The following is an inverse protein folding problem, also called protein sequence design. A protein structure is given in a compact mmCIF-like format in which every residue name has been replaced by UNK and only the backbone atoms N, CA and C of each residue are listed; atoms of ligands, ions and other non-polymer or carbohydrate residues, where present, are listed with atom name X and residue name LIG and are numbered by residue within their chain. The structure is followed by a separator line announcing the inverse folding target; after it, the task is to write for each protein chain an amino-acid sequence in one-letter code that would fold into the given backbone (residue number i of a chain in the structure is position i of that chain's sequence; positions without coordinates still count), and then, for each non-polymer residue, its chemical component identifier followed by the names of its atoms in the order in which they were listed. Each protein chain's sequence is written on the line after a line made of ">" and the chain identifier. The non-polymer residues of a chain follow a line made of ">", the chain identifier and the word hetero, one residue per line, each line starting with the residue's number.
data_IF_004101714430
#
_entry.id   IF_004101714430
#
_cell.length_a   1.000
_cell.length_b   1.000
_cell.length_c   1.000
_cell.angle_alpha   90.00
_cell.angle_beta   90.00
_cell.angle_gamma   90.00
#
_symmetry.space_group_name_H-M   'P 1'
#
loop_
_entity.id
_entity.type
_entity.pdbx_description
1 polymer ?
#
# COMPACT_ATOMS: atom_id res chain seq x y z
N UNK A 1 25.03 6.98 7.39
CA UNK A 1 23.22 7.82 7.26
C UNK A 1 22.50 6.92 8.32
N UNK A 2 21.90 7.80 9.21
CA UNK A 2 20.56 7.09 9.64
C UNK A 2 19.46 6.18 8.94
N UNK A 3 19.32 5.40 9.68
CA UNK A 3 18.00 4.08 9.18
C UNK A 3 17.67 3.35 10.44
N UNK A 4 16.30 3.15 10.50
CA UNK A 4 15.43 2.42 11.37
C UNK A 4 15.45 1.24 10.98
N UNK A 5 16.23 0.41 11.53
CA UNK A 5 16.83 -0.88 11.80
C UNK A 5 15.79 -2.10 12.54
N UNK A 6 15.27 -3.04 12.03
CA UNK A 6 14.86 -4.54 12.79
C UNK A 6 15.22 -5.03 12.93
N UNK A 7 16.07 -5.74 13.92
CA UNK A 7 17.18 -6.80 14.39
C UNK A 7 16.36 -7.87 14.76
N UNK A 8 15.16 -7.77 15.46
CA UNK A 8 14.15 -9.22 15.40
C UNK A 8 12.65 -9.19 15.58
N UNK A 9 12.25 -10.26 14.90
CA UNK A 9 10.57 -9.71 14.95
C UNK A 9 9.68 -9.87 16.02
N UNK A 10 9.05 -9.06 16.15
CA UNK A 10 8.23 -9.29 17.27
C UNK A 10 9.30 -7.60 18.68
N UNK A 11 10.03 -7.25 17.75
CA UNK A 11 10.97 -6.01 18.97
C UNK A 11 10.78 -4.99 17.71
N UNK A 12 10.95 -3.95 19.28
CA UNK A 12 11.10 -2.03 18.67
C UNK A 12 11.59 -2.06 17.44
N UNK A 13 11.94 -1.04 17.05
CA UNK A 13 12.68 -0.55 15.70
C UNK A 13 13.93 -0.16 16.38
N UNK A 14 15.24 -0.04 15.93
CA UNK A 14 16.27 0.64 16.38
C UNK A 14 17.07 2.10 15.51
N UNK A 15 16.97 3.38 15.71
CA UNK A 15 17.45 3.96 14.61
C UNK A 15 18.70 4.30 15.21
N UNK A 16 19.82 3.63 14.36
CA UNK A 16 21.30 3.96 14.23
C UNK A 16 21.87 4.51 13.04
N UNK A 17 23.00 4.89 13.18
CA UNK A 17 23.83 5.11 11.92
C UNK A 17 24.56 3.68 11.30
N UNK A 18 24.38 3.52 10.09
CA UNK A 18 24.79 2.54 9.37
C UNK A 18 25.74 2.87 7.63
N UNK A 19 26.63 2.39 7.20
CA UNK A 19 27.02 3.08 5.94
C UNK A 19 25.83 2.18 4.61
N UNK A 20 25.79 3.16 3.72
CA UNK A 20 25.35 2.79 2.27
C UNK A 20 26.54 2.96 0.65
N UNK A 21 26.59 1.68 0.23
CA UNK A 21 27.53 1.44 -1.14
C UNK A 21 26.69 2.73 -1.85
N UNK A 22 27.54 3.09 -2.50
CA UNK A 22 27.50 3.69 -3.88
C UNK A 22 26.39 2.89 -4.89
N UNK A 23 25.50 3.00 -5.50
CA UNK A 23 24.52 2.35 -6.74
C UNK A 23 25.55 1.72 -7.52
N UNK A 24 25.16 0.57 -7.81
CA UNK A 24 25.53 -0.42 -9.19
C UNK A 24 25.21 0.41 -10.48
N UNK A 25 25.51 -0.17 -11.41
CA UNK A 25 25.26 0.43 -13.04
C UNK A 25 23.65 0.64 -13.36
N UNK A 26 23.04 -0.16 -12.59
CA UNK A 26 21.21 0.21 -12.94
C UNK A 26 20.86 0.31 -11.30
N UNK A 27 21.24 1.26 -10.75
CA UNK A 27 20.64 1.49 -9.88
C UNK A 27 20.76 2.89 -8.97
N UNK A 28 19.85 3.50 -8.46
CA UNK A 28 19.69 4.97 -8.12
C UNK A 28 19.60 4.84 -6.81
N UNK A 29 20.63 5.79 -6.22
CA UNK A 29 20.46 6.37 -4.24
C UNK A 29 19.22 7.78 -4.90
N UNK A 30 18.64 7.36 -3.80
CA UNK A 30 17.59 8.58 -3.18
C UNK A 30 17.86 8.88 -2.38
N UNK A 31 17.69 10.33 -1.62
CA UNK A 31 18.28 11.06 -0.80
C UNK A 31 16.42 10.84 -0.30
N UNK A 32 16.15 9.84 0.75
CA UNK A 32 14.53 10.01 1.05
C UNK A 32 13.98 11.65 2.25
N UNK A 33 12.91 11.72 1.26
CA UNK A 33 12.71 12.77 1.89
C UNK A 33 11.08 12.76 2.99
N UNK A 34 10.46 11.44 2.69
CA UNK A 34 9.35 11.17 3.49
C UNK A 34 8.87 9.42 3.45
N UNK A 35 8.46 9.08 4.05
CA UNK A 35 8.11 7.44 4.29
C UNK A 35 6.90 7.21 4.94
N UNK A 36 5.85 6.60 4.27
CA UNK A 36 4.14 6.10 4.85
C UNK A 36 4.71 4.97 6.04
N UNK A 37 4.04 5.10 7.20
CA UNK A 37 3.93 4.31 8.11
C UNK A 37 2.77 3.48 7.95
N UNK A 38 3.25 2.02 7.34
CA UNK A 38 2.36 0.93 6.77
C UNK A 38 2.11 0.09 7.85
N UNK A 39 0.94 -0.93 7.80
CA UNK A 39 0.43 -1.84 8.61
C UNK A 39 1.23 -3.52 8.20
N UNK A 40 2.10 -3.03 6.59
CA UNK A 40 2.56 -3.78 6.49
C UNK A 40 3.95 -3.99 6.62
N UNK A 41 4.77 -2.87 7.29
CA UNK A 41 5.95 -2.50 8.05
C UNK A 41 5.29 -3.19 9.48
N UNK A 42 4.27 -3.14 9.93
CA UNK A 42 4.00 -2.88 11.55
C UNK A 42 4.00 -4.79 11.77
N UNK A 43 3.18 -5.41 10.49
CA UNK A 43 3.41 -7.06 11.25
C UNK A 43 4.70 -7.68 10.93
N UNK A 44 5.98 -6.73 11.14
CA UNK A 44 6.93 -7.35 10.91
C UNK A 44 7.90 -7.16 12.54
N UNK A 45 7.01 -5.60 12.36
CA UNK A 45 7.74 -5.25 14.10
C UNK A 45 6.27 -6.03 15.35
N UNK A 46 5.55 -6.15 15.05
CA UNK A 46 4.71 -7.19 15.81
C UNK A 46 4.81 -8.70 16.04
N UNK A 47 5.56 -8.63 15.48
CA UNK A 47 6.35 -10.53 14.86
C UNK A 47 5.34 -11.41 14.62
N UNK A 48 4.66 -10.67 13.75
CA UNK A 48 4.01 -11.60 13.00
C UNK A 48 4.03 -11.23 11.02
N UNK A 49 5.43 -11.45 10.58
CA UNK A 49 5.93 -11.22 9.19
C UNK A 49 4.75 -11.91 7.97
N UNK A 50 4.82 -11.72 6.85
CA UNK A 50 3.67 -11.94 5.77
C UNK A 50 4.92 -13.26 5.43
N UNK A 51 6.27 -12.87 5.32
CA UNK A 51 7.80 -14.08 4.89
C UNK A 51 8.56 -14.09 6.28
N UNK A 52 9.40 -14.45 6.34
CA UNK A 52 10.55 -14.58 7.18
C UNK A 52 11.89 -14.35 6.09
N UNK A 53 12.32 -13.16 6.64
CA UNK A 53 13.37 -12.66 5.83
C UNK A 53 14.94 -12.59 6.77
N UNK A 54 16.38 -12.11 5.84
CA UNK A 54 17.02 -11.98 6.74
C UNK A 54 16.95 -10.44 7.53
N UNK A 55 17.86 -10.49 8.73
CA UNK A 55 18.09 -9.37 9.58
C UNK A 55 19.06 -9.05 10.08
N UNK A 56 19.68 -8.04 10.57
CA UNK A 56 18.72 -6.82 10.50
C UNK A 56 18.43 -6.19 9.57
N UNK A 57 16.78 -5.95 9.55
CA UNK A 57 16.60 -4.82 7.72
C UNK A 57 15.62 -3.51 7.92
N UNK A 58 16.01 -2.91 7.24
CA UNK A 58 15.66 -1.65 7.39
C UNK A 58 14.30 -1.57 6.36
N UNK A 59 13.36 -1.32 7.40
CA UNK A 59 11.62 -1.40 7.04
C UNK A 59 11.46 0.21 5.91
N UNK A 60 10.32 -0.10 5.59
CA UNK A 60 9.77 1.70 4.23
C UNK A 60 9.62 0.25 3.49
N UNK A 61 8.14 0.99 2.74
CA UNK A 61 8.30 0.72 1.39
C UNK A 61 7.02 1.01 0.78
N UNK A 62 6.93 2.81 1.65
CA UNK A 62 6.16 3.79 0.91
C UNK A 62 6.60 5.12 0.92
N UNK A 63 7.90 5.40 -0.18
CA UNK A 63 8.20 6.63 0.01
C UNK A 63 8.74 7.34 -1.51
N UNK A 64 8.80 8.56 -1.22
CA UNK A 64 9.28 9.21 -2.06
C UNK A 64 10.63 10.38 -1.59
N UNK A 65 11.14 10.40 -2.54
CA UNK A 65 12.49 11.62 -2.43
C UNK A 65 13.25 11.96 -3.86
N UNK A 66 14.40 12.94 -3.40
CA UNK A 66 15.04 13.17 -4.50
C UNK A 66 16.28 12.33 -5.02
N UNK A 67 16.55 11.85 -6.41
CA UNK A 67 17.71 11.31 -6.99
C UNK A 67 18.96 11.98 -6.96
N UNK A 68 19.96 11.16 -5.62
CA UNK A 68 21.29 11.62 -5.38
C UNK A 68 22.25 11.24 -6.38
N UNK A 69 22.66 10.10 -7.07
CA UNK A 69 23.30 9.82 -7.41
C UNK A 69 22.54 8.62 -8.73
N UNK A 70 23.21 8.32 -9.62
CA UNK A 70 22.57 7.23 -10.45
C UNK A 70 23.63 6.25 -11.39
N UNK A 71 23.89 5.15 -11.16
CA UNK A 71 24.72 4.11 -11.84
C UNK A 71 24.19 4.54 -13.00
N UNK A 72 25.62 4.35 -14.00
CA UNK A 72 25.97 4.23 -15.37
C UNK A 72 25.22 3.85 -16.40
N UNK A 73 23.81 3.10 -16.47
CA UNK A 73 23.29 2.28 -16.97
C UNK A 73 21.50 2.81 -16.67
N UNK A 74 21.66 3.77 -16.05
CA UNK A 74 20.28 4.20 -15.39
C UNK A 74 20.04 5.10 -16.29
N UNK A 75 18.63 4.90 -17.15
CA UNK A 75 18.05 5.73 -17.94
C UNK A 75 17.07 6.57 -18.19
N UNK A 76 16.08 6.20 -16.73
CA UNK A 76 14.66 6.73 -16.31
C UNK A 76 14.57 7.98 -15.41
N UNK A 77 15.20 8.31 -15.04
CA UNK A 77 15.86 8.82 -14.00
C UNK A 77 17.32 10.09 -13.90
N UNK A 78 17.48 11.22 -13.64
CA UNK A 78 18.70 11.98 -13.63
C UNK A 78 18.63 12.69 -12.06
N UNK A 79 19.77 13.08 -11.69
CA UNK A 79 20.44 13.39 -10.23
C UNK A 79 19.31 14.73 -10.17
N UNK A 80 18.58 14.81 -8.98
CA UNK A 80 17.80 15.78 -8.87
C UNK A 80 16.38 15.39 -9.13
N UNK A 81 15.89 14.92 -9.60
CA UNK A 81 14.55 14.02 -9.95
C UNK A 81 14.23 14.03 -8.69
N UNK A 82 12.67 14.22 -8.66
CA UNK A 82 11.59 13.72 -7.74
C UNK A 82 11.30 12.86 -8.19
N UNK A 83 11.09 11.52 -7.30
CA UNK A 83 10.89 9.94 -7.30
C UNK A 83 9.96 9.66 -6.16
N UNK A 84 8.81 8.74 -7.02
CA UNK A 84 7.95 7.76 -5.87
C UNK A 84 9.04 6.31 -5.97
N UNK A 85 9.16 5.89 -5.05
CA UNK A 85 10.02 4.78 -5.00
C UNK A 85 8.59 3.39 -4.43
N UNK A 86 8.62 2.66 -5.69
CA UNK A 86 7.72 1.06 -6.09
C UNK A 86 8.48 0.04 -5.12
N UNK A 87 7.34 -0.41 -4.63
CA UNK A 87 8.10 -1.64 -3.45
C UNK A 87 8.33 -3.30 -4.44
N UNK A 88 6.93 -3.24 -5.74
CA UNK A 88 7.22 -4.25 -6.37
C UNK A 88 8.27 -3.52 -7.34
N UNK A 89 9.70 -4.88 -7.71
CA UNK A 89 10.48 -4.52 -8.93
C UNK A 89 9.70 -4.96 -10.03
N UNK A 90 9.90 -4.64 -11.20
CA UNK A 90 9.25 -4.85 -12.63
C UNK A 90 10.12 -5.70 -13.23
N UNK A 91 10.76 -7.36 -13.75
CA UNK A 91 11.48 -7.19 -14.75
C UNK A 91 11.42 -6.69 -15.82
N UNK A 92 10.17 -6.81 -16.56
CA UNK A 92 9.55 -6.49 -17.60
C UNK A 92 9.61 -7.55 -19.38
N UNK A 93 10.23 -9.08 -18.41
CA UNK A 93 10.69 -10.16 -19.56
C UNK A 93 9.52 -11.34 -19.05
N UNK A 94 9.25 -11.60 -17.47
CA UNK A 94 8.42 -12.74 -17.39
C UNK A 94 7.16 -12.57 -17.82
N UNK A 95 6.52 -13.53 -17.42
CA UNK A 95 5.02 -13.52 -18.06
C UNK A 95 4.01 -12.25 -18.01
N UNK A 96 3.97 -12.19 -16.34
CA UNK A 96 2.90 -11.33 -16.24
C UNK A 96 3.65 -9.93 -16.40
N UNK A 97 4.94 -9.95 -16.57
CA UNK A 97 4.94 -8.04 -17.09
C UNK A 97 4.65 -8.10 -18.81
N UNK A 98 5.16 -9.04 -19.20
CA UNK A 98 4.89 -8.92 -21.00
C UNK A 98 3.04 -8.60 -20.71
N UNK A 99 2.51 -9.43 -20.23
CA UNK A 99 0.82 -9.08 -20.73
C UNK A 99 0.17 -8.32 -19.61
N UNK A 100 1.34 -6.80 -19.10
CA UNK A 100 1.12 -5.89 -18.77
C UNK A 100 0.01 -6.00 -17.22
N UNK A 101 0.79 -6.96 -16.43
CA UNK A 101 0.90 -7.52 -15.18
C UNK A 101 1.85 -7.09 -14.29
N UNK A 102 2.62 -6.05 -14.21
CA UNK A 102 4.13 -5.86 -13.82
C UNK A 102 3.78 -6.22 -11.72
N UNK A 103 2.74 -5.77 -11.58
CA UNK A 103 2.28 -5.98 -10.39
C UNK A 103 2.43 -7.51 -9.23
N UNK A 104 2.42 -8.46 -10.60
CA UNK A 104 2.80 -9.56 -10.52
C UNK A 104 4.58 -10.28 -10.95
N UNK A 105 4.87 -9.60 -10.99
CA UNK A 105 6.07 -9.82 -11.35
C UNK A 105 6.80 -11.43 -10.85
N UNK A 106 7.32 -11.90 -11.64
CA UNK A 106 7.68 -13.53 -10.34
C UNK A 106 9.44 -13.33 -9.68
N UNK A 107 9.99 -12.55 -10.73
CA UNK A 107 10.90 -11.87 -10.12
C UNK A 107 11.13 -10.54 -9.17
N UNK A 108 10.51 -10.35 -9.09
CA UNK A 108 10.11 -8.63 -8.15
C UNK A 108 9.69 -9.41 -6.74
N UNK A 109 8.76 -10.50 -7.10
CA UNK A 109 7.61 -11.06 -6.04
C UNK A 109 9.40 -12.09 -5.21
N UNK A 110 9.60 -12.78 -5.89
CA UNK A 110 10.18 -14.28 -5.50
C UNK A 110 11.64 -13.84 -4.86
N UNK A 111 12.47 -12.70 -5.69
CA UNK A 111 13.67 -12.65 -5.86
C UNK A 111 13.64 -11.55 -4.74
N UNK A 112 13.30 -10.29 -5.00
CA UNK A 112 13.63 -9.44 -4.60
C UNK A 112 12.73 -8.97 -2.98
N UNK A 113 11.29 -9.31 -3.04
CA UNK A 113 10.56 -9.11 -1.67
C UNK A 113 10.96 -10.32 -0.17
N UNK A 114 11.30 -11.39 -0.92
CA UNK A 114 11.21 -12.65 -0.06
C UNK A 114 12.40 -12.64 0.40
N UNK A 115 13.87 -12.37 -0.22
CA UNK A 115 15.33 -12.06 0.20
C UNK A 115 15.82 -11.15 0.95
N UNK A 116 14.93 -9.76 0.73
CA UNK A 116 15.98 -8.96 1.26
C UNK A 116 16.91 -8.45 0.68
N UNK A 117 17.29 -8.55 -0.98
CA UNK A 117 18.49 -8.11 -1.53
C UNK A 117 17.81 -7.11 -2.71
N UNK A 118 18.55 -6.35 -3.42
CA UNK A 118 18.21 -5.89 -4.71
C UNK A 118 18.52 -7.20 -5.37
N UNK A 119 17.93 -6.30 -6.74
CA UNK A 119 18.12 -7.32 -7.82
C UNK A 119 19.17 -8.71 -8.60
N UNK A 120 20.22 -7.72 -7.75
CA UNK A 120 21.73 -8.72 -8.01
C UNK A 120 21.81 -9.71 -7.10
N UNK A 121 20.91 -9.79 -6.25
CA UNK A 121 21.28 -10.77 -4.96
C UNK A 121 22.00 -10.22 -3.90
N UNK A 122 22.34 -9.05 -3.72
CA UNK A 122 23.05 -8.30 -2.68
C UNK A 122 22.79 -7.29 -2.37
N UNK A 123 23.26 -6.74 -0.84
CA UNK A 123 22.71 -5.37 -0.42
C UNK A 123 23.89 -4.33 -0.50
N UNK A 124 22.91 -3.44 -0.07
CA UNK A 124 24.10 -1.67 0.04
C UNK A 124 24.19 -1.06 1.34
N UNK A 125 23.42 -2.02 1.94
CA UNK A 125 23.53 -1.54 3.59
C UNK A 125 24.24 -2.78 4.45
N UNK A 126 25.11 -1.66 5.42
CA UNK A 126 25.88 -2.64 6.17
C UNK A 126 26.23 -1.69 7.70
N UNK A 127 27.18 -2.69 8.65
CA UNK A 127 27.83 -1.65 9.23
C UNK A 127 29.28 -2.13 9.91
N UNK A 128 30.11 -1.89 9.51
CA UNK A 128 31.18 -2.73 9.53
C UNK A 128 30.83 -3.56 8.59
N UNK A 129 30.97 -5.38 9.00
CA UNK A 129 31.28 -6.11 8.20
C UNK A 129 29.88 -6.58 8.37
N UNK A 130 28.98 -6.63 8.89
CA UNK A 130 27.74 -7.23 9.05
C UNK A 130 26.56 -6.60 8.43
N UNK A 131 26.05 -6.95 7.39
CA UNK A 131 24.91 -6.90 6.26
C UNK A 131 23.54 -6.24 6.75
N UNK A 132 23.26 -5.53 6.57
CA UNK A 132 22.20 -4.91 6.76
C UNK A 132 20.81 -5.33 5.16
N UNK A 133 19.76 -5.65 5.79
CA UNK A 133 19.12 -6.07 4.07
C UNK A 133 17.76 -4.89 3.86
N UNK A 134 17.40 -5.36 2.51
CA UNK A 134 16.83 -4.18 2.39
C UNK A 134 15.14 -4.72 2.31
N UNK A 135 14.25 -4.35 2.83
CA UNK A 135 12.60 -4.12 2.48
C UNK A 135 12.18 -3.98 1.42
N UNK A 136 11.88 -5.00 0.82
CA UNK A 136 11.07 -4.90 -0.25
C UNK A 136 12.02 -4.24 -1.52
N UNK A 137 12.91 -4.34 -1.38
CA UNK A 137 14.28 -3.81 -2.06
C UNK A 137 14.26 -2.11 -2.40
N UNK A 138 13.36 -1.47 -1.43
CA UNK A 138 13.68 -0.06 -1.28
C UNK A 138 14.00 0.68 0.11
N UNK A 139 13.66 0.09 0.89
CA UNK A 139 13.97 0.32 2.32
C UNK A 139 13.58 1.74 2.91
N UNK A 140 12.49 2.38 2.41
CA UNK A 140 12.58 3.86 3.00
C UNK A 140 12.19 4.69 4.64
N UNK A 141 12.68 3.62 5.11
CA UNK A 141 13.14 4.08 6.74
C UNK A 141 14.01 4.76 6.66
N UNK A 142 14.73 5.02 6.16
CA UNK A 142 16.53 5.53 6.47
C UNK A 142 16.44 6.90 5.40
N UNK A 143 17.27 8.27 5.81
CA UNK A 143 18.16 8.95 5.51
C UNK A 143 17.98 8.89 3.58
N UNK A 144 18.83 8.02 2.90
CA UNK A 144 19.26 7.80 1.51
C UNK A 144 19.05 5.99 1.90
N UNK A 145 17.88 5.80 0.58
CA UNK A 145 18.06 4.05 0.08
C UNK A 145 19.37 4.05 -1.06
N UNK A 146 19.24 3.03 -1.35
CA UNK A 146 19.59 2.35 -3.18
C UNK A 146 18.68 1.19 -3.47
N UNK A 147 18.10 1.29 -4.80
CA UNK A 147 17.72 0.63 -5.55
C UNK A 147 17.32 0.74 -6.88
N UNK A 148 16.89 -0.86 -7.55
CA UNK A 148 17.04 -0.73 -9.11
C UNK A 148 16.36 0.64 -9.66
N UNK A 149 16.81 0.78 -10.72
CA UNK A 149 16.13 2.03 -11.55
C UNK A 149 14.46 1.63 -11.84
N UNK A 150 14.13 0.30 -12.01
CA UNK A 150 13.25 -0.59 -12.36
C UNK A 150 11.73 -0.22 -10.74
N UNK A 151 12.82 0.23 -9.83
CA UNK A 151 11.72 0.55 -8.28
C UNK A 151 11.61 1.68 -8.35
N UNK A 152 11.64 3.14 -9.03
CA UNK A 152 11.97 4.66 -9.28
C UNK A 152 10.97 4.68 -10.59
N UNK A 153 9.70 5.54 -10.05
CA UNK A 153 9.46 6.46 -10.80
C UNK A 153 9.57 7.94 -10.31
N UNK A 154 9.98 8.30 -11.44
CA UNK A 154 10.00 10.28 -11.95
C UNK A 154 8.83 10.32 -11.44
N UNK A 155 8.07 11.83 -10.59
CA UNK A 155 7.24 12.59 -10.26
C UNK A 155 7.06 13.94 -10.73
N UNK A 156 6.18 14.34 -10.51
CA UNK A 156 6.23 16.57 -11.10
C UNK A 156 7.15 16.76 -9.88
N UNK A 157 7.83 17.89 -9.71
CA UNK A 157 8.92 18.43 -8.89
C UNK A 157 7.70 19.12 -7.98
N UNK A 158 6.60 19.48 -8.71
CA UNK A 158 5.49 20.60 -7.63
C UNK A 158 4.47 19.91 -7.08
N UNK A 159 4.84 18.35 -6.60
CA UNK A 159 3.86 17.94 -5.73
C UNK A 159 4.93 17.18 -4.07
N UNK A 160 4.09 18.12 -3.58
CA UNK A 160 5.10 17.55 -2.06
C UNK A 160 5.11 16.18 -1.73
N UNK A 161 6.35 15.77 -1.51
CA UNK A 161 7.20 14.56 -1.12
C UNK A 161 6.45 13.57 0.09
N UNK A 162 5.68 14.31 0.66
CA UNK A 162 5.00 13.52 1.79
C UNK A 162 3.77 12.92 1.51
N UNK A 163 3.22 13.88 0.72
CA UNK A 163 2.09 13.39 -0.17
C UNK A 163 2.21 12.31 -1.17
N UNK A 164 3.28 12.52 -1.98
CA UNK A 164 3.79 11.85 -3.01
C UNK A 164 3.99 10.36 -2.91
N UNK A 165 4.53 10.16 -1.39
CA UNK A 165 5.00 8.96 -0.55
C UNK A 165 3.45 7.83 -0.94
N UNK A 166 2.32 8.68 -0.20
CA UNK A 166 1.71 7.75 0.02
C UNK A 166 1.13 7.42 -1.01
N UNK A 167 1.39 7.54 -2.45
CA UNK A 167 1.44 6.68 -3.69
C UNK A 167 1.60 6.10 -4.34
N UNK A 168 3.23 5.45 -3.53
CA UNK A 168 3.97 4.14 -3.30
C UNK A 168 3.54 3.07 -2.58
N UNK A 169 2.11 3.40 -2.32
CA UNK A 169 1.65 1.76 -1.47
C UNK A 169 -0.29 2.11 -1.06
N UNK A 170 -0.07 3.13 -0.17
CA UNK A 170 -1.85 2.57 0.39
C UNK A 170 -3.04 3.69 -0.64
N UNK A 171 -2.36 4.60 -1.38
CA UNK A 171 -2.96 5.38 -2.87
C UNK A 171 -3.17 4.38 -3.72
N UNK A 172 -2.31 4.01 -4.28
CA UNK A 172 -1.86 3.10 -5.18
C UNK A 172 -2.93 1.89 -4.77
N UNK A 173 -2.38 1.00 -3.87
CA UNK A 173 -3.44 -0.26 -3.36
C UNK A 173 -5.09 0.57 -3.51
N UNK A 174 -5.19 1.29 -2.92
CA UNK A 174 -7.06 1.40 -2.03
C UNK A 174 -7.50 1.86 -4.08
N UNK A 175 -7.20 2.95 -4.63
CA UNK A 175 -7.69 3.01 -5.74
C UNK A 175 -7.34 2.34 -6.62
N UNK A 176 -6.47 1.96 -7.05
CA UNK A 176 -5.92 0.75 -8.52
C UNK A 176 -7.08 -0.45 -8.16
N UNK A 177 -7.19 -0.35 -6.30
CA UNK A 177 -8.58 -1.77 -6.10
C UNK A 177 -9.79 -1.25 -6.87
N UNK A 178 -9.79 -0.30 -7.40
CA UNK A 178 -11.04 -0.03 -8.31
C UNK A 178 -11.04 0.27 -9.36
N UNK A 179 -9.86 1.13 -9.59
CA UNK A 179 -9.88 1.49 -11.08
C UNK A 179 -9.34 0.42 -12.02
N UNK A 180 -8.24 -0.40 -11.65
CA UNK A 180 -7.95 -1.44 -12.68
C UNK A 180 -8.57 -2.44 -12.23
N UNK A 181 -8.89 -3.12 -11.22
CA UNK A 181 -9.15 -4.27 -10.72
C UNK A 181 -10.79 -4.55 -10.85
N UNK A 182 -11.26 -3.58 -9.51
CA UNK A 182 -12.73 -3.77 -9.68
C UNK A 182 -13.75 -3.32 -10.61
N UNK A 183 -13.22 -1.97 -11.47
CA UNK A 183 -13.76 -1.33 -12.79
C UNK A 183 -15.58 -0.60 -12.25
N UNK A 184 -16.07 -0.50 -11.24
CA UNK A 184 -17.54 -0.31 -11.65
C UNK A 184 -17.90 0.79 -12.58
N UNK A 185 -18.82 0.18 -13.07
CA UNK A 185 -19.41 1.25 -13.62
C UNK A 185 -19.80 2.66 -12.90
N UNK A 186 -20.07 3.85 -13.77
CA UNK A 186 -21.19 5.00 -12.93
C UNK A 186 -22.15 4.30 -12.56
N UNK A 187 -22.85 4.90 -11.02
CA UNK A 187 -23.91 4.26 -10.08
C UNK A 187 -23.94 2.96 -9.49
N UNK A 188 -23.09 2.12 -9.91
CA UNK A 188 -22.72 0.77 -8.90
C UNK A 188 -22.50 0.99 -7.58
N UNK A 189 -23.06 0.56 -7.03
CA UNK A 189 -22.90 0.17 -5.45
C UNK A 189 -21.59 -0.46 -5.32
N UNK A 190 -21.11 0.42 -4.04
CA UNK A 190 -19.63 0.24 -3.22
C UNK A 190 -19.65 -0.13 -1.82
N UNK A 191 -19.27 -0.89 -1.53
CA UNK A 191 -19.31 -1.33 0.14
C UNK A 191 -18.04 -1.30 0.56
N UNK A 192 -16.84 -0.43 1.45
CA UNK A 192 -15.52 -1.13 1.97
C UNK A 192 -15.62 -1.51 3.63
N UNK A 193 -15.13 -1.52 3.33
CA UNK A 193 -15.10 -2.47 4.58
C UNK A 193 -13.69 -1.79 5.50
N UNK A 194 -13.38 -1.46 6.80
CA UNK A 194 -12.27 -0.80 6.59
C UNK A 194 -12.15 0.53 6.00
N UNK A 195 -12.04 1.73 7.15
CA UNK A 195 -11.88 3.44 6.56
C UNK A 195 -10.33 3.56 7.20
N UNK A 196 -9.46 2.48 7.19
CA UNK A 196 -8.03 3.00 7.49
C UNK A 196 -7.61 3.88 5.89
N UNK A 197 -6.14 4.29 5.94
CA UNK A 197 -5.29 4.71 4.30
C UNK A 197 -5.76 3.61 3.03
N UNK A 198 -5.82 2.68 3.25
CA UNK A 198 -6.44 1.80 2.08
C UNK A 198 -7.91 2.23 1.54
N UNK A 199 -8.33 2.08 2.75
CA UNK A 199 -10.13 2.04 2.22
C UNK A 199 -10.40 3.42 2.33
N UNK A 200 -9.71 4.22 2.75
CA UNK A 200 -10.05 5.88 2.20
C UNK A 200 -9.84 5.84 0.90
N UNK A 201 -8.68 5.15 0.20
CA UNK A 201 -7.91 5.42 -1.02
C UNK A 201 -8.86 4.26 -1.63
N UNK A 202 -9.56 3.46 -1.37
CA UNK A 202 -11.21 2.82 -2.28
C UNK A 202 -12.17 3.66 -2.69
N UNK A 203 -12.54 3.95 -0.70
CA UNK A 203 -13.37 5.60 -1.39
C UNK A 203 -12.92 6.41 -2.28
N UNK A 204 -11.96 7.16 -2.34
CA UNK A 204 -11.64 8.19 -3.30
C UNK A 204 -11.62 7.44 -4.67
N UNK A 205 -11.08 5.90 -4.70
CA UNK A 205 -11.13 5.70 -6.37
C UNK A 205 -13.21 5.37 -6.44
N UNK A 206 -13.66 4.98 -5.85
CA UNK A 206 -15.27 4.65 -5.95
C UNK A 206 -15.55 5.76 -6.46
N UNK A 207 -15.36 7.16 -5.77
CA UNK A 207 -16.04 8.49 -6.35
C UNK A 207 -15.38 8.98 -7.49
N UNK A 208 -13.75 8.55 -7.86
CA UNK A 208 -13.26 8.98 -9.18
C UNK A 208 -14.00 7.94 -10.23
N UNK A 209 -14.54 6.36 -9.82
CA UNK A 209 -15.32 5.80 -10.80
C UNK A 209 -16.82 6.06 -10.97
N UNK A 210 -17.42 7.00 -10.30
CA UNK A 210 -19.03 7.51 -9.62
C UNK A 210 -19.49 6.47 -9.79
N UNK A 211 -19.08 5.72 -8.36
CA UNK A 211 -19.95 4.40 -7.81
C UNK A 211 -20.85 5.41 -6.77
N UNK A 212 -22.08 4.59 -6.79
CA UNK A 212 -23.08 5.21 -5.91
C UNK A 212 -24.31 4.39 -5.39
N UNK A 213 -24.40 4.16 -4.74
CA UNK A 213 -23.73 4.67 -3.18
C UNK A 213 -22.37 4.26 -2.88
N UNK A 214 -21.84 5.28 -1.70
CA UNK A 214 -20.27 4.40 -1.46
C UNK A 214 -20.48 4.79 -0.06
N UNK A 215 -20.44 3.47 0.56
CA UNK A 215 -20.60 2.72 2.13
C UNK A 215 -19.37 2.60 2.54
N UNK A 216 -19.17 3.23 3.64
CA UNK A 216 -18.13 3.03 4.94
C UNK A 216 -18.08 2.42 5.75
N UNK A 217 -17.67 0.88 5.74
CA UNK A 217 -17.58 0.58 6.93
C UNK A 217 -16.30 0.45 7.94
N UNK A 218 -16.75 0.67 8.75
CA UNK A 218 -15.80 0.48 10.25
C UNK A 218 -16.10 0.16 11.64
N UNK A 219 -15.78 0.00 12.83
CA UNK A 219 -15.87 0.20 14.14
C UNK A 219 -15.47 1.28 14.69
N UNK A 220 -15.12 2.14 14.09
CA UNK A 220 -14.52 3.70 15.01
C UNK A 220 -15.26 4.61 14.08
N UNK A 221 -16.29 5.34 14.83
CA UNK A 221 -16.93 6.29 14.42
C UNK A 221 -15.87 7.51 13.97
N UNK A 222 -14.75 7.72 14.54
CA UNK A 222 -14.06 8.67 13.90
C UNK A 222 -13.71 8.59 12.66
N UNK A 223 -13.46 7.43 12.14
CA UNK A 223 -13.15 6.92 10.94
C UNK A 223 -13.83 6.62 10.02
N UNK A 224 -15.34 6.53 9.85
CA UNK A 224 -16.36 6.89 9.69
C UNK A 224 -16.90 8.56 8.81
N UNK A 225 -16.80 9.31 10.11
CA UNK A 225 -16.85 10.63 9.84
C UNK A 225 -15.63 11.16 8.79
N UNK A 226 -14.27 10.58 9.28
CA UNK A 226 -13.56 10.74 7.95
C UNK A 226 -13.68 10.25 6.70
N UNK A 227 -14.26 9.07 6.98
CA UNK A 227 -14.80 8.63 5.37
C UNK A 227 -15.45 9.39 5.04
N UNK A 228 -16.56 9.80 5.21
CA UNK A 228 -17.73 10.88 4.41
C UNK A 228 -17.01 11.95 4.42
N UNK A 229 -15.61 12.64 4.75
CA UNK A 229 -15.03 13.63 4.32
C UNK A 229 -14.41 13.25 2.79
N UNK A 230 -13.77 12.02 2.88
CA UNK A 230 -12.99 11.43 1.34
C UNK A 230 -14.25 10.95 0.12
N UNK A 231 -15.71 11.60 0.43
CA UNK A 231 -16.68 11.00 -0.66
C UNK A 231 -17.43 9.95 -0.26
N UNK A 232 -17.21 9.44 1.08
CA UNK A 232 -18.34 8.27 1.27
C UNK A 232 -19.55 8.48 1.35
N UNK A 233 -20.85 8.16 0.88
CA UNK A 233 -22.61 8.54 1.28
C UNK A 233 -23.07 8.21 2.07
N UNK A 234 -22.24 6.69 2.70
CA UNK A 234 -22.77 6.45 3.71
C UNK A 234 -22.05 5.46 4.52
N UNK A 235 -22.65 5.29 6.04
CA UNK A 235 -21.44 4.95 7.28
C UNK A 235 -22.28 3.55 7.71
N UNK A 236 -21.33 2.75 8.28
CA UNK A 236 -22.02 1.57 9.26
C UNK A 236 -21.08 1.52 9.79
N UNK A 237 -21.56 1.57 10.75
CA UNK A 237 -20.78 1.60 12.19
C UNK A 237 -21.44 -0.02 13.07
N UNK A 238 -19.91 -1.39 12.37
CA UNK A 238 -20.28 -2.38 13.08
C UNK A 238 -20.26 -2.68 14.27
N UNK A 239 -20.00 -1.89 15.22
CA UNK A 239 -20.00 -1.61 16.35
C UNK A 239 -21.10 -2.03 17.11
N UNK A 240 -22.43 -1.13 16.53
CA UNK A 240 -23.78 -1.36 16.79
C UNK A 240 -24.69 -1.98 15.92
N UNK A 241 -24.44 -2.41 14.59
CA UNK A 241 -25.19 -3.30 14.01
C UNK A 241 -24.37 -4.15 13.07
N UNK A 242 -25.03 -4.90 12.86
CA UNK A 242 -24.97 -5.85 11.49
C UNK A 242 -24.62 -5.72 9.85
N UNK A 243 -23.25 -5.57 9.83
CA UNK A 243 -22.98 -4.85 8.48
C UNK A 243 -23.69 -5.41 6.99
N UNK A 244 -24.07 -6.62 7.12
CA UNK A 244 -24.69 -7.16 5.98
C UNK A 244 -26.22 -6.30 5.82
N UNK A 245 -26.73 -6.59 6.68
CA UNK A 245 -28.08 -6.15 6.91
C UNK A 245 -28.35 -5.14 6.53
N UNK A 246 -27.34 -3.89 7.49
CA UNK A 246 -27.46 -2.13 6.81
C UNK A 246 -26.68 -2.18 5.71
N UNK A 247 -25.98 -2.83 5.04
CA UNK A 247 -25.50 -2.96 3.59
C UNK A 247 -26.58 -2.93 2.26
N UNK A 248 -27.76 -3.58 3.08
CA UNK A 248 -28.61 -4.62 2.32
C UNK A 248 -29.99 -3.38 2.60
N UNK A 249 -29.68 -2.82 3.42
CA UNK A 249 -31.05 -2.22 3.73
C UNK A 249 -30.70 -0.50 3.16
N UNK A 250 -29.84 0.12 3.07
CA UNK A 250 -29.15 0.96 1.91
C UNK A 250 -29.20 0.65 0.30
N UNK A 251 -28.77 -0.73 -0.13
CA UNK A 251 -28.90 -0.92 -1.32
C UNK A 251 -30.07 -1.55 -1.67
N UNK A 252 -30.84 -2.49 -0.90
CA UNK A 252 -31.63 -3.07 -1.43
C UNK A 252 -31.53 -4.81 -1.47
N UNK A 253 -30.29 -5.15 -2.48
CA UNK A 253 -29.97 -6.48 -2.20
C UNK A 253 -28.64 -7.02 -1.99
N UNK A 254 -28.08 -5.78 -1.26
CA UNK A 254 -26.17 -6.14 -1.39
C UNK A 254 -25.63 -4.89 -2.36
N UNK A 255 -24.45 -4.58 -1.79
CA UNK A 255 -23.47 -4.17 -2.91
C UNK A 255 -23.17 -4.81 -4.37
N UNK A 256 -23.33 -3.99 -5.25
CA UNK A 256 -22.45 -4.89 -6.92
C UNK A 256 -20.77 -4.93 -6.10
N UNK A 257 -20.22 -4.11 -5.44
CA UNK A 257 -18.88 -4.49 -5.31
C UNK A 257 -18.69 -4.18 -3.72
N UNK A 258 -17.99 -5.02 -2.87
CA UNK A 258 -17.29 -4.95 -1.83
C UNK A 258 -15.94 -5.30 -1.38
N UNK A 259 -15.20 -4.21 -0.84
CA UNK A 259 -14.11 -4.22 -0.89
C UNK A 259 -13.54 -4.64 0.79
N UNK A 260 -12.83 -5.92 0.83
CA UNK A 260 -12.19 -6.29 1.94
C UNK A 260 -10.65 -5.31 2.35
N UNK A 261 -10.31 -4.72 3.06
CA UNK A 261 -9.11 -3.30 3.24
C UNK A 261 -8.68 -3.76 4.73
N UNK A 262 -8.82 -4.50 5.36
CA UNK A 262 -8.05 -4.85 6.47
C UNK A 262 -7.51 -5.95 6.94
N UNK A 263 -7.74 -7.17 6.36
CA UNK A 263 -6.95 -7.97 6.41
C UNK A 263 -7.62 -9.54 7.36
N UNK A 264 -9.03 -9.51 7.35
CA UNK A 264 -9.70 -10.17 8.33
C UNK A 264 -10.75 -11.26 7.61
N UNK A 265 -10.31 -12.35 8.22
CA UNK A 265 -11.32 -13.47 7.64
C UNK A 265 -12.86 -13.66 7.47
N UNK A 266 -13.07 -13.35 8.94
CA UNK A 266 -14.07 -12.82 9.43
C UNK A 266 -15.15 -11.84 8.56
N UNK A 267 -14.29 -10.69 8.21
CA UNK A 267 -14.92 -9.75 7.49
C UNK A 267 -14.69 -9.69 5.85
N UNK A 268 -14.11 -10.44 5.37
CA UNK A 268 -13.92 -11.07 4.26
C UNK A 268 -15.20 -11.79 4.26
N UNK A 269 -15.81 -12.88 4.91
CA UNK A 269 -16.62 -13.70 4.74
C UNK A 269 -17.99 -12.60 4.93
N UNK A 270 -17.58 -11.28 5.95
CA UNK A 270 -19.09 -10.37 6.14
C UNK A 270 -19.09 -9.23 4.65
N UNK A 271 -17.75 -9.47 3.82
CA UNK A 271 -18.03 -8.59 2.82
C UNK A 271 -18.76 -9.74 1.49
N UNK A 272 -18.19 -10.57 1.62
CA UNK A 272 -18.46 -11.80 0.43
C UNK A 272 -20.42 -12.07 0.86
N UNK A 273 -21.14 -11.95 2.12
CA UNK A 273 -22.38 -12.16 2.73
C UNK A 273 -23.55 -11.17 2.21
N UNK A 274 -22.38 -9.70 2.48
CA UNK A 274 -22.94 -8.26 1.69
C UNK A 274 -23.00 -8.10 -0.09
N UNK A 275 -21.98 -9.08 -0.65
CA UNK A 275 -22.01 -8.81 -2.22
C UNK A 275 -23.58 -9.07 -2.60
N UNK A 276 -23.91 -8.29 -3.74
CA UNK A 276 -25.19 -8.60 -4.39
C UNK A 276 -24.76 -9.79 -4.88
N UNK A 277 -25.87 -10.49 -5.81
CA UNK A 277 -25.86 -11.65 -6.59
C UNK A 277 -25.14 -10.51 -7.99
N UNK A 278 -24.56 -11.52 -8.89
CA UNK A 278 -23.61 -11.32 -9.68
C UNK A 278 -22.86 -10.21 -9.06
N UNK A 279 -22.78 -9.27 -7.76
CA UNK A 279 -21.46 -8.60 -7.66
C UNK A 279 -20.34 -9.36 -7.58
N UNK A 280 -19.18 -8.26 -7.27
CA UNK A 280 -18.21 -8.79 -6.85
C UNK A 280 -17.22 -8.29 -5.56
N UNK A 281 -16.89 -9.00 -4.65
CA UNK A 281 -15.75 -8.97 -3.73
C UNK A 281 -14.45 -8.58 -4.00
N UNK A 282 -13.57 -7.73 -3.65
CA UNK A 282 -12.07 -7.49 -4.03
C UNK A 282 -11.86 -7.71 -2.71
N UNK A 283 -10.77 -8.64 -2.26
CA UNK A 283 -9.94 -8.93 -0.92
C UNK A 283 -8.25 -7.97 -1.60
N UNK A 284 -7.77 -6.71 -0.41
CA UNK A 284 -7.06 -5.99 -0.70
C UNK A 284 -6.26 -6.73 0.68
N UNK A 285 -6.52 -6.41 1.86
CA UNK A 285 -6.47 -6.90 3.33
C UNK A 285 -5.06 -8.28 3.55
N UNK A 286 -4.21 -7.74 3.53
CA UNK A 286 -3.55 -9.00 4.16
C UNK A 286 -3.74 -9.74 5.21
N UNK A 287 -4.16 -11.21 5.30
CA UNK A 287 -4.78 -12.12 6.55
C UNK A 287 -3.54 -12.34 7.08
N UNK A 288 -3.10 -13.12 7.69
CA UNK A 288 -2.32 -14.17 8.33
C UNK A 288 -1.82 -15.11 7.33
N UNK A 289 -0.46 -15.60 7.68
CA UNK A 289 -0.08 -16.85 6.97
C UNK A 289 -0.80 -18.43 7.65
N UNK A 290 -1.47 -18.82 6.45
CA UNK A 290 -2.86 -19.56 7.06
C UNK A 290 -3.70 -19.81 7.50
N UNK A 291 -4.07 -18.23 7.69
CA UNK A 291 -5.48 -18.01 7.54
C UNK A 291 -6.53 -18.52 6.27
N UNK A 292 -7.45 -19.18 6.22
CA UNK A 292 -8.35 -19.51 5.84
C UNK A 292 -9.51 -18.55 5.60
N UNK A 293 -10.31 -18.40 4.23
CA UNK A 293 -12.06 -17.74 4.49
C UNK A 293 -13.03 -19.17 3.73
N UNK A 294 -13.86 -19.51 4.48
CA UNK A 294 -14.78 -19.95 4.34
C UNK A 294 -15.65 -19.66 3.43
N UNK A 295 -16.57 -20.04 2.48
CA UNK A 295 -17.40 -19.59 1.67
C UNK A 295 -18.32 -21.04 1.07
N UNK A 296 -19.87 -20.41 1.71
CA UNK A 296 -20.49 -21.48 1.16
C UNK A 296 -20.43 -21.91 -0.87
N UNK A 297 -20.49 -23.30 -1.13
CA UNK A 297 -20.29 -23.49 -2.13
C UNK A 297 -21.07 -23.27 -3.00
N UNK A 298 -22.37 -23.19 -2.58
CA UNK A 298 -23.78 -23.04 -3.56
C UNK A 298 -24.12 -21.89 -3.61
N UNK A 299 -23.47 -20.58 -3.17
CA UNK A 299 -23.72 -19.12 -3.63
C UNK A 299 -22.70 -19.22 -5.41
N UNK A 300 -21.63 -19.96 -5.15
CA UNK A 300 -21.05 -19.85 -6.62
C UNK A 300 -22.13 -19.82 -7.97
N UNK A 301 -22.74 -20.86 -8.45
CA UNK A 301 -23.49 -21.29 -8.82
C UNK A 301 -25.20 -20.40 -9.27
N UNK A 302 -25.31 -20.03 -7.31
CA UNK A 302 -26.84 -19.80 -7.62
C UNK A 302 -27.02 -18.48 -7.48
N UNK A 303 -25.48 -17.18 -7.10
CA UNK A 303 -25.48 -16.20 -7.02
C UNK A 303 -24.45 -15.69 -8.22
N UNK A 304 -23.67 -16.58 -8.93
CA UNK A 304 -22.54 -15.79 -9.67
C UNK A 304 -21.70 -14.51 -9.22
N UNK A 305 -21.51 -14.84 -7.86
CA UNK A 305 -20.65 -13.96 -7.28
C UNK A 305 -19.38 -14.06 -7.72
N UNK A 306 -18.43 -13.01 -7.56
CA UNK A 306 -17.13 -13.26 -7.85
C UNK A 306 -16.56 -12.37 -6.47
N UNK A 307 -15.20 -13.46 -6.30
CA UNK A 307 -14.33 -13.06 -5.42
C UNK A 307 -12.81 -13.01 -5.82
N UNK A 308 -11.87 -12.16 -5.52
CA UNK A 308 -10.85 -11.74 -6.29
C UNK A 308 -10.44 -10.73 -5.47
N UNK A 309 -8.63 -11.23 -5.65
CA UNK A 309 -7.40 -10.79 -4.89
C UNK A 309 -7.23 -9.42 -6.01
N UNK A 310 -6.77 -8.59 -5.15
CA UNK A 310 -5.78 -7.51 -5.71
C UNK A 310 -4.36 -7.51 -5.37
N UNK A 311 -3.06 -7.18 -5.73
CA UNK A 311 -1.94 -7.27 -5.18
C UNK A 311 -1.48 -5.44 -5.59
N UNK A 312 -1.14 -4.85 -4.59
CA UNK A 312 -0.81 -3.37 -5.29
C UNK A 312 -1.87 -2.77 -6.09
N UNK A 313 -3.02 -3.21 -6.43
CA UNK A 313 -3.95 -2.31 -6.60
C UNK A 313 -3.99 -2.63 -7.70
N UNK A 314 -3.11 -3.70 -8.76
CA UNK A 314 -3.17 -4.23 -9.76
C UNK A 314 -1.82 -2.95 -10.65
N UNK A 315 -1.31 -1.99 -10.28
CA UNK A 315 -0.89 -1.02 -10.49
C UNK A 315 0.61 -1.68 -11.81
N UNK A 316 0.16 -0.65 -12.44
CA UNK A 316 1.27 -0.72 -13.85
C UNK A 316 2.42 0.56 -12.88
N UNK A 317 2.84 0.53 -12.28
CA UNK A 317 4.16 1.34 -11.47
C UNK A 317 4.55 3.09 -12.16
N UNK A 318 4.81 2.38 -13.65
CA UNK A 318 5.72 3.40 -14.38
C UNK A 318 4.47 4.52 -14.90
N UNK A 319 3.18 3.93 -15.26
CA UNK A 319 1.93 4.39 -15.53
C UNK A 319 0.78 5.13 -14.90
N UNK A 320 0.50 4.17 -13.70
CA UNK A 320 -0.50 4.49 -12.22
C UNK A 320 0.33 5.45 -11.60
N UNK A 321 1.33 5.65 -11.45
CA UNK A 321 1.94 6.30 -10.36
C UNK A 321 1.75 7.89 -10.93
N UNK A 322 2.03 8.34 -11.63
CA UNK A 322 2.43 9.77 -12.17
C UNK A 322 0.43 9.96 -12.83
N UNK A 323 -0.29 8.79 -12.94
CA UNK A 323 -1.86 9.61 -13.60
C UNK A 323 -2.76 10.15 -11.86
N UNK A 324 -2.40 9.14 -11.11
CA UNK A 324 -3.01 9.60 -9.27
C UNK A 324 -1.99 10.82 -8.93
N UNK A 325 -1.05 10.94 -9.10
CA UNK A 325 -0.58 12.91 -8.73
C UNK A 325 -1.22 13.61 -9.85
N UNK A 326 -0.78 13.06 -11.04
CA UNK A 326 -1.97 13.83 -11.76
C UNK A 326 -3.61 14.69 -11.23
N UNK A 327 -4.23 13.61 -10.91
CA UNK A 327 -5.28 13.70 -10.54
C UNK A 327 -5.59 14.08 -9.61
N UNK A 328 -4.26 14.19 -7.96
CA UNK A 328 -4.46 15.07 -7.06
C UNK A 328 -3.91 16.16 -7.74
N UNK A 329 -2.54 16.37 -8.16
CA UNK A 329 -3.02 18.25 -9.06
C UNK A 329 -4.33 18.61 -9.47
N UNK A 330 -4.90 17.79 -10.25
CA UNK A 330 -6.71 18.27 -10.66
C UNK A 330 -7.37 18.53 -9.33
N UNK A 331 -7.11 18.38 -7.93
CA UNK A 331 -7.91 18.25 -7.28
C UNK A 331 -9.22 17.15 -7.30
N UNK A 332 -8.71 15.85 -7.93
CA UNK A 332 -9.82 14.97 -8.11
C UNK A 332 -9.27 13.74 -7.20
N UNK A 333 -8.14 14.08 -6.19
CA UNK A 333 -7.95 13.18 -5.30
C UNK A 333 -7.32 13.92 -4.49
N UNK A 334 -7.46 13.33 -2.86
CA UNK A 334 -7.37 14.54 -1.74
C UNK A 334 -6.01 13.32 -0.66
N UNK A 335 -5.04 14.28 -1.24
CA UNK A 335 -4.05 13.27 -0.50
C UNK A 335 -3.27 14.16 0.89
N UNK A 336 -3.97 15.60 0.97
CA UNK A 336 -3.29 16.76 1.81
C UNK A 336 -4.16 16.24 2.92
N UNK A 337 -5.26 16.26 3.49
CA UNK A 337 -5.92 15.41 4.53
C UNK A 337 -5.81 13.89 5.23
N UNK A 338 -5.26 13.41 4.27
CA UNK A 338 -4.61 11.84 4.40
C UNK A 338 -3.60 11.87 5.32
N UNK A 339 -2.31 12.96 5.16
CA UNK A 339 -1.22 13.09 6.12
C UNK A 339 -2.20 13.18 7.39
N UNK A 340 -2.03 12.90 8.57
CA UNK A 340 -2.83 13.39 9.62
C UNK A 340 -1.84 14.09 10.97
N UNK A 341 -0.83 13.28 10.67
CA UNK A 341 0.43 13.19 11.47
C UNK A 341 1.62 12.75 10.90
N UNK A 342 2.91 13.78 11.00
CA UNK A 342 4.40 13.64 11.19
C UNK A 342 5.16 13.28 11.61
N UNK A 343 5.77 13.18 11.56
CA UNK A 343 7.19 12.61 12.48
C UNK A 343 8.71 12.12 12.52
N UNK A 344 9.52 12.51 13.26
CA UNK A 344 11.27 12.08 12.89
C UNK A 344 11.20 10.59 12.55
N UNK A 345 11.93 10.67 11.83
CA UNK A 345 12.42 9.39 11.58
C UNK A 345 13.17 8.38 13.14
N UNK A 346 13.48 9.51 14.28
CA UNK A 346 13.78 8.55 15.41
C UNK A 346 12.60 8.78 15.90
N UNK A 347 11.30 9.04 15.61
CA UNK A 347 10.30 8.81 16.55
C UNK A 347 9.14 7.83 16.11
N UNK A 348 10.20 6.36 14.94
CA UNK A 348 9.29 5.30 14.28
C UNK A 348 8.69 4.42 15.09
N UNK A 349 9.13 4.35 16.29
CA UNK A 349 8.26 3.47 17.17
C UNK A 349 6.95 3.97 17.62
N UNK A 350 7.21 5.59 18.37
CA UNK A 350 5.68 5.95 18.37
C UNK A 350 4.77 5.98 17.60
N UNK A 351 5.50 6.66 15.86
CA UNK A 351 4.56 6.34 15.02
C UNK A 351 4.00 4.82 14.60
N UNK A 352 4.16 3.92 14.81
CA UNK A 352 4.02 2.84 14.79
C UNK A 352 2.45 2.59 15.89
N UNK A 353 3.29 3.14 17.04
CA UNK A 353 2.51 3.28 18.34
C UNK A 353 1.12 3.87 17.71
N UNK A 354 0.75 4.96 17.24
CA UNK A 354 -0.17 5.89 16.95
C UNK A 354 -0.89 5.11 15.95
N UNK A 355 -0.43 4.26 14.89
CA UNK A 355 -0.72 3.44 13.85
C UNK A 355 -1.84 2.46 14.49
N UNK A 356 -1.31 1.81 15.31
CA UNK A 356 -1.89 0.20 15.90
C UNK A 356 -3.00 0.87 16.56
N UNK A 357 -2.87 2.00 17.85
CA UNK A 357 -4.21 2.82 18.29
C UNK A 357 -5.01 3.26 17.43
N UNK A 358 -4.91 3.59 15.93
CA UNK A 358 -5.40 4.08 15.49
C UNK A 358 -5.84 5.47 15.44
N UNK A 359 -5.03 6.13 15.83
CA UNK A 359 -4.63 8.10 16.27
C UNK A 359 -4.73 8.90 14.95
N UNK A 360 -4.34 8.15 13.78
CA UNK A 360 -3.78 8.90 12.43
C UNK A 360 -4.65 8.02 11.55
N UNK A 361 -5.18 8.39 10.46
CA UNK A 361 -5.20 7.99 8.94
C UNK A 361 -3.93 7.46 7.89
N UNK A 362 -3.41 8.68 7.81
CA UNK A 362 -1.33 8.10 7.97
C UNK A 362 -0.80 8.74 8.44
N UNK A 363 0.33 8.51 8.79
CA UNK A 363 1.39 8.43 9.44
C UNK A 363 2.35 8.99 8.57
N UNK A 364 3.68 9.67 8.72
CA UNK A 364 4.65 9.84 7.82
C UNK A 364 5.65 10.60 8.58
N UNK A 365 6.94 9.62 8.26
CA UNK A 365 8.66 10.11 8.86
C UNK A 365 8.90 11.12 7.64
N UNK A 366 9.46 11.91 8.75
CA UNK A 366 9.67 13.14 7.47
C UNK A 366 11.53 13.00 7.78
N UNK A 367 12.48 12.96 6.68
CA UNK A 367 13.86 12.71 6.57
C UNK A 367 14.97 13.72 7.09
#
# INVERSE_FOLDING_TARGET
>A
MKAAALHDYGQPMTVEEIELDDPKDTEVMVKVAASGVCHSDYVFVAGKPFFEGPRPIVLGHEGAGVVHKVGSKVTNVEVGDHVVLSWIYSCGTCTYCVVGRPNMCDFGRGEVIANGYLADGTTRLHKGDVPYYHFLGISTMAEYTVCDQKSVVKVPKDVPLDKAALVGCAVMTGVGAVINAAKPSPGESVAVFGAGGVGISVIQGAVLAGAYPIIAVDNKAEKLEGAMHFGATHTVDVSKVDAVEAIKAITGIGADYTFEAIGNVKVMRNAWDATAKGGTEVVIGGAGMGDEVSLPALDFPFTEKTIKGTGYGGARMSVDIPRLLNLYKAGKLNLDDMVTTTYALDEVNTAFDDLKAGKNLRGVLMM
#
